data_IF_782391491994
#
_entry.id   IF_782391491994
#
_cell.length_a   1.000
_cell.length_b   1.000
_cell.length_c   1.000
_cell.angle_alpha   90.00
_cell.angle_beta   90.00
_cell.angle_gamma   90.00
#
_symmetry.space_group_name_H-M   'P 1'
#
loop_
_entity.id
_entity.type
_entity.pdbx_description
1 polymer ?
#
# COMPACT_ATOMS: atom_id res chain seq x y z
N UNK A 1 -24.89 -11.76 -9.19
CA UNK A 1 -24.95 -10.06 -9.59
C UNK A 1 -24.60 -9.08 -8.28
N UNK A 2 -23.40 -8.98 -8.24
CA UNK A 2 -22.57 -8.50 -7.05
C UNK A 2 -22.43 -6.58 -7.67
N UNK A 3 -23.17 -5.96 -7.03
CA UNK A 3 -22.89 -4.36 -6.83
C UNK A 3 -21.76 -3.77 -7.49
N UNK A 4 -21.36 -3.22 -8.47
CA UNK A 4 -20.04 -2.20 -9.00
C UNK A 4 -20.11 -1.42 -8.22
N UNK A 5 -19.97 -1.55 -7.12
CA UNK A 5 -19.03 0.06 -6.50
C UNK A 5 -17.90 -0.27 -6.53
N UNK A 6 -17.68 0.37 -7.97
CA UNK A 6 -16.65 0.72 -8.28
C UNK A 6 -16.16 1.58 -7.49
N UNK A 7 -14.85 1.28 -7.11
CA UNK A 7 -13.97 2.18 -6.20
C UNK A 7 -13.39 2.82 -7.04
N UNK A 8 -13.47 3.98 -7.44
CA UNK A 8 -13.45 5.08 -8.73
C UNK A 8 -12.38 5.72 -8.27
N UNK A 9 -10.93 5.02 -8.53
CA UNK A 9 -9.42 5.57 -8.56
C UNK A 9 -9.36 6.94 -9.04
N UNK A 10 -9.54 7.53 -8.21
CA UNK A 10 -9.48 9.34 -8.69
C UNK A 10 -8.51 9.95 -8.43
N UNK A 11 -7.97 10.04 -9.94
CA UNK A 11 -6.07 10.82 -9.40
C UNK A 11 -6.46 11.69 -8.08
N UNK A 12 -5.51 11.38 -7.28
CA UNK A 12 -5.47 11.76 -6.46
C UNK A 12 -4.11 13.31 -6.71
N UNK A 13 -4.66 14.67 -6.20
CA UNK A 13 -4.44 15.79 -5.86
C UNK A 13 -4.10 15.82 -4.60
N UNK A 14 -3.12 17.05 -4.57
CA UNK A 14 -2.37 17.14 -3.05
C UNK A 14 -3.37 18.36 -2.00
N UNK A 15 -4.07 19.18 -2.74
CA UNK A 15 -5.17 20.32 -2.45
C UNK A 15 -6.34 18.88 -1.40
N UNK A 16 -6.80 18.11 -2.37
CA UNK A 16 -7.68 16.65 -1.81
C UNK A 16 -7.17 16.25 -0.45
N UNK A 17 -5.39 15.75 -0.70
CA UNK A 17 -5.41 15.36 0.68
C UNK A 17 -5.51 16.39 1.84
N UNK A 18 -4.71 17.46 1.24
CA UNK A 18 -5.02 18.31 2.99
C UNK A 18 -6.51 18.39 3.30
N UNK A 19 -7.43 18.76 2.49
CA UNK A 19 -8.89 18.37 2.98
C UNK A 19 -9.33 17.53 3.80
N UNK A 20 -8.95 16.42 3.19
CA UNK A 20 -9.07 15.01 3.70
C UNK A 20 -8.50 14.92 5.18
N UNK A 21 -7.18 15.83 5.12
CA UNK A 21 -6.69 15.23 6.78
C UNK A 21 -7.14 16.85 7.41
N UNK A 22 -7.68 17.65 6.79
CA UNK A 22 -8.71 19.05 7.99
C UNK A 22 -9.77 17.90 8.26
N UNK A 23 -10.29 17.15 7.59
CA UNK A 23 -11.77 16.71 7.92
C UNK A 23 -11.17 15.69 9.00
N UNK A 24 -10.14 14.37 8.77
CA UNK A 24 -9.69 14.00 9.93
C UNK A 24 -9.99 14.30 11.05
N UNK A 25 -9.00 15.64 11.03
CA UNK A 25 -8.46 16.47 12.24
C UNK A 25 -9.64 17.09 13.33
N UNK A 26 -10.36 17.42 12.40
CA UNK A 26 -11.75 18.06 13.16
C UNK A 26 -12.90 17.16 13.36
N UNK A 27 -13.38 16.16 13.15
CA UNK A 27 -14.17 14.82 13.11
C UNK A 27 -13.59 14.11 14.13
N UNK A 28 -12.14 14.07 14.29
CA UNK A 28 -11.40 12.95 14.82
C UNK A 28 -11.47 11.30 14.39
N UNK A 29 -11.46 11.25 12.92
CA UNK A 29 -11.73 9.78 12.12
C UNK A 29 -10.75 9.51 11.64
N UNK A 30 -10.55 8.13 11.39
CA UNK A 30 -9.55 8.02 10.61
C UNK A 30 -10.33 7.95 9.55
N UNK A 31 -9.12 8.69 8.07
CA UNK A 31 -9.66 8.36 7.04
C UNK A 31 -8.36 7.47 6.30
N UNK A 32 -9.02 6.39 5.32
CA UNK A 32 -8.19 5.56 4.68
C UNK A 32 -8.30 5.98 3.21
N UNK A 33 -7.26 6.46 2.47
CA UNK A 33 -7.32 6.74 1.02
C UNK A 33 -6.28 5.09 0.45
N UNK A 34 -6.88 4.91 -1.01
CA UNK A 34 -5.38 4.25 -1.58
C UNK A 34 -5.28 4.67 -3.19
N UNK A 35 -4.32 4.92 -3.56
CA UNK A 35 -3.91 5.42 -4.55
C UNK A 35 -2.84 4.06 -5.41
N UNK A 36 -3.11 4.19 -6.45
CA UNK A 36 -2.68 3.84 -7.43
C UNK A 36 -0.76 3.91 -8.14
N UNK A 37 0.31 3.53 -7.68
CA UNK A 37 1.65 4.45 -8.45
C UNK A 37 1.56 3.67 -9.59
N UNK A 38 2.29 4.43 -10.35
CA UNK A 38 2.62 4.23 -11.51
C UNK A 38 3.67 3.55 -11.82
N UNK A 39 4.05 2.40 -12.08
CA UNK A 39 5.68 2.08 -11.98
C UNK A 39 6.09 1.78 -13.52
N UNK A 40 7.06 2.51 -13.36
CA UNK A 40 7.46 2.23 -15.13
C UNK A 40 8.75 1.41 -15.47
N UNK A 41 9.57 0.47 -14.67
CA UNK A 41 10.45 -0.48 -14.81
C UNK A 41 9.93 -1.26 -13.92
N UNK A 42 9.38 -2.47 -14.67
CA UNK A 42 8.85 -3.55 -14.09
C UNK A 42 10.10 -4.56 -13.80
N UNK A 43 11.29 -4.50 -14.45
CA UNK A 43 12.35 -5.25 -13.52
C UNK A 43 12.99 -4.99 -12.24
N UNK A 44 13.30 -3.71 -12.10
CA UNK A 44 13.28 -2.95 -10.84
C UNK A 44 11.87 -2.97 -9.70
N UNK A 45 10.59 -3.16 -9.79
CA UNK A 45 9.60 -3.73 -9.25
C UNK A 45 10.03 -5.55 -8.84
N UNK A 46 10.55 -6.19 -9.79
CA UNK A 46 10.72 -7.34 -9.56
C UNK A 46 11.80 -7.80 -9.15
N UNK A 47 12.71 -6.82 -8.35
CA UNK A 47 14.11 -6.99 -7.34
C UNK A 47 13.53 -6.82 -6.06
N UNK A 48 13.00 -7.73 -5.15
CA UNK A 48 12.50 -7.66 -3.76
C UNK A 48 13.07 -6.95 -3.36
N UNK A 49 14.68 -6.60 -3.35
CA UNK A 49 15.58 -5.23 -2.37
C UNK A 49 14.27 -4.07 -2.45
N UNK A 50 13.92 -3.82 -3.64
CA UNK A 50 13.20 -2.72 -3.91
C UNK A 50 11.61 -2.77 -3.66
N UNK A 51 11.68 -1.67 -3.01
CA UNK A 51 10.01 -1.22 -2.64
C UNK A 51 9.75 0.33 -2.95
N UNK A 52 8.26 0.49 -3.10
CA UNK A 52 7.85 1.62 -3.76
C UNK A 52 7.71 2.73 -2.20
N UNK A 53 7.59 4.12 -2.50
CA UNK A 53 7.99 4.44 -1.41
C UNK A 53 7.29 6.27 -2.19
N UNK A 54 7.70 7.18 -0.88
CA UNK A 54 6.99 8.20 -1.18
C UNK A 54 7.23 8.49 -2.37
N UNK A 55 8.21 8.90 -2.83
CA UNK A 55 8.58 9.00 -3.90
C UNK A 55 8.05 8.44 -5.66
N UNK A 56 7.98 6.91 -5.35
CA UNK A 56 7.30 6.82 -6.49
C UNK A 56 5.45 7.14 -7.03
N UNK A 57 5.09 8.07 -5.92
CA UNK A 57 3.97 8.40 -6.57
C UNK A 57 4.09 10.02 -7.12
N UNK A 58 4.04 9.20 -8.43
CA UNK A 58 4.34 10.20 -9.87
C UNK A 58 3.67 11.16 -10.07
N UNK A 59 2.53 11.35 -9.72
CA UNK A 59 1.39 12.68 -9.99
C UNK A 59 1.07 13.33 -8.53
N UNK A 60 1.76 13.04 -7.57
CA UNK A 60 1.48 13.84 -6.00
C UNK A 60 2.66 13.59 -5.47
N UNK A 61 3.41 14.61 -6.20
CA UNK A 61 5.15 14.91 -5.10
C UNK A 61 4.78 15.48 -4.14
N UNK A 62 5.05 15.23 -2.69
CA UNK A 62 4.65 16.08 -1.93
C UNK A 62 3.06 14.81 -1.13
N UNK A 63 2.83 13.99 -1.27
CA UNK A 63 1.50 14.12 -0.98
C UNK A 63 1.52 12.68 0.09
N UNK A 64 3.03 12.43 0.54
CA UNK A 64 2.93 11.69 1.75
C UNK A 64 3.29 13.14 2.92
N UNK A 65 3.09 14.59 2.75
CA UNK A 65 3.26 15.50 3.89
C UNK A 65 1.76 15.76 4.56
N UNK A 66 0.86 15.86 4.11
CA UNK A 66 -0.06 15.52 4.19
C UNK A 66 -0.62 14.00 5.70
N UNK A 67 -0.31 13.49 5.18
CA UNK A 67 0.10 11.64 5.62
C UNK A 67 -0.08 11.70 6.85
N UNK A 68 -0.30 10.90 7.79
CA UNK A 68 0.06 10.19 9.08
C UNK A 68 0.62 8.82 8.74
N UNK A 69 0.20 7.99 7.87
CA UNK A 69 0.96 6.96 7.37
C UNK A 69 0.41 6.88 6.11
N UNK A 70 1.73 5.89 5.53
CA UNK A 70 1.88 5.47 4.02
C UNK A 70 2.51 4.37 3.95
N UNK A 71 1.66 3.48 3.73
CA UNK A 71 2.12 1.80 3.65
C UNK A 71 1.85 1.79 2.26
N UNK A 72 2.97 0.98 1.37
CA UNK A 72 2.59 0.68 0.13
C UNK A 72 3.24 -0.86 0.24
N UNK A 73 2.13 -1.18 -0.84
CA UNK A 73 1.74 -2.44 -1.15
C UNK A 73 2.76 -3.14 -2.54
N UNK A 74 3.87 -3.83 -2.13
CA UNK A 74 4.29 -4.32 -3.36
C UNK A 74 4.84 -5.97 -3.62
N UNK A 75 4.63 -6.20 -5.00
CA UNK A 75 4.59 -7.56 -5.75
C UNK A 75 5.49 -7.25 -6.67
N UNK A 76 6.18 -8.74 -6.97
CA UNK A 76 7.17 -9.30 -7.81
C UNK A 76 6.14 -10.08 -8.66
N UNK A 77 7.18 -10.38 -9.95
CA UNK A 77 5.77 -10.93 -10.38
C UNK A 77 6.01 -12.93 -9.55
N UNK A 78 7.14 -12.93 -9.04
CA UNK A 78 7.64 -14.58 -8.50
C UNK A 78 6.52 -14.21 -7.00
N UNK A 79 6.37 -13.39 -6.38
CA UNK A 79 4.98 -12.99 -5.34
C UNK A 79 4.37 -13.13 -5.52
N UNK A 80 3.78 -12.89 -6.84
CA UNK A 80 2.31 -12.97 -7.30
C UNK A 80 2.21 -14.45 -7.66
N UNK A 81 2.95 -15.39 -8.00
CA UNK A 81 2.87 -16.77 -8.65
C UNK A 81 2.82 -17.77 -7.37
N UNK A 82 3.27 -17.12 -6.01
CA UNK A 82 3.29 -17.44 -4.76
C UNK A 82 2.05 -17.34 -3.96
N UNK A 83 1.41 -15.62 -4.43
CA UNK A 83 0.38 -15.19 -3.49
C UNK A 83 0.59 -14.90 -2.43
N UNK A 84 2.33 -13.47 -2.09
CA UNK A 84 2.39 -12.97 -1.33
C UNK A 84 2.71 -11.72 -1.67
N UNK A 85 2.50 -10.83 -0.85
CA UNK A 85 2.98 -9.41 -0.86
C UNK A 85 3.16 -8.67 0.04
N UNK A 86 4.63 -7.77 -0.66
CA UNK A 86 5.23 -6.72 0.77
C UNK A 86 4.49 -5.82 1.13
N UNK A 87 4.06 -5.66 2.23
CA UNK A 87 3.25 -4.44 3.35
C UNK A 87 4.59 -3.55 3.49
N UNK A 88 5.29 -2.00 2.38
CA UNK A 88 6.13 -1.69 3.46
C UNK A 88 6.08 -0.41 4.08
N UNK A 89 6.23 0.28 5.23
CA UNK A 89 5.79 1.56 5.80
C UNK A 89 6.94 2.49 5.37
N UNK A 90 6.30 3.27 4.47
CA UNK A 90 7.17 3.84 3.61
C UNK A 90 7.66 5.46 4.90
N UNK A 91 6.32 5.96 5.41
CA UNK A 91 6.14 7.14 6.18
C UNK A 91 5.03 6.48 7.39
N UNK A 92 5.37 6.27 8.77
CA UNK A 92 4.76 6.86 9.99
C UNK A 92 5.54 7.79 10.70
N UNK A 93 3.83 8.43 11.40
CA UNK A 93 4.56 9.37 12.01
C UNK A 93 4.73 9.18 13.64
N UNK A 94 3.97 7.90 14.37
CA UNK A 94 4.07 7.40 15.52
C UNK A 94 4.84 6.18 15.93
N UNK A 95 5.12 5.52 14.78
CA UNK A 95 5.99 4.43 14.62
C UNK A 95 7.16 4.34 13.85
N UNK A 96 7.65 3.18 14.07
CA UNK A 96 9.24 2.73 13.14
C UNK A 96 8.96 2.77 11.88
N UNK A 97 9.18 3.60 11.11
CA UNK A 97 9.59 3.49 9.38
C UNK A 97 10.19 2.33 8.74
N UNK A 98 10.50 2.20 7.32
CA UNK A 98 11.22 1.18 6.99
C UNK A 98 11.10 -0.10 6.93
N UNK A 99 10.17 -0.76 7.36
CA UNK A 99 9.86 -2.09 7.83
C UNK A 99 9.06 -2.56 6.50
N UNK A 100 9.87 -3.62 6.17
CA UNK A 100 8.65 -4.33 5.28
C UNK A 100 8.44 -5.77 5.94
N UNK A 101 7.06 -5.85 5.34
CA UNK A 101 6.15 -7.44 5.83
C UNK A 101 5.52 -8.04 4.92
N UNK A 102 5.98 -9.29 4.75
CA UNK A 102 5.39 -10.51 3.57
C UNK A 102 4.36 -10.86 4.29
N UNK A 103 3.10 -10.65 3.68
CA UNK A 103 1.73 -11.46 3.93
C UNK A 103 1.47 -12.38 2.35
N UNK A 104 0.73 -13.23 3.21
CA UNK A 104 0.34 -14.16 1.65
C UNK A 104 -1.36 -13.45 1.92
N UNK A 105 -1.43 -13.90 0.55
CA UNK A 105 -2.92 -13.90 0.38
C UNK A 105 -4.25 -15.14 -0.63
N UNK A 106 -4.87 -15.44 -0.54
CA UNK A 106 -5.73 -16.52 -1.16
C UNK A 106 -6.50 -15.87 -2.32
N UNK A 107 -6.34 -15.67 -3.51
CA UNK A 107 -7.13 -14.76 -4.38
C UNK A 107 -8.17 -15.31 -4.82
N UNK A 108 -7.80 -17.07 -4.64
CA UNK A 108 -9.39 -18.12 -5.62
C UNK A 108 -10.22 -17.26 -3.93
N UNK A 109 -10.35 -17.39 -3.29
CA UNK A 109 -10.82 -17.05 -1.82
C UNK A 109 -11.30 -16.00 -1.50
N UNK A 110 -10.58 -14.86 -2.38
CA UNK A 110 -11.37 -13.44 -2.09
C UNK A 110 -10.37 -13.08 -0.73
N UNK A 111 -9.19 -13.45 -0.45
CA UNK A 111 -8.99 -13.23 1.15
C UNK A 111 -7.33 -12.65 0.85
N UNK A 112 -7.32 -11.23 1.32
CA UNK A 112 -5.86 -10.61 1.70
C UNK A 112 -5.40 -10.63 2.56
N UNK A 113 -5.12 -11.70 3.73
CA UNK A 113 -4.90 -11.66 4.58
C UNK A 113 -5.06 -13.44 5.22
N UNK A 114 -3.86 -14.48 4.81
CA UNK A 114 -4.12 -15.75 5.25
C UNK A 114 -3.09 -15.50 6.30
N UNK A 115 -3.28 -15.43 7.65
CA UNK A 115 -2.74 -15.62 8.67
C UNK A 115 -2.03 -16.80 8.83
N UNK A 116 -2.35 -18.09 8.71
CA UNK A 116 -1.62 -19.46 8.97
C UNK A 116 -0.17 -19.60 7.55
N UNK A 117 -0.92 -19.10 6.41
CA UNK A 117 0.55 -18.73 5.39
C UNK A 117 1.34 -17.66 6.17
N UNK A 118 0.69 -16.79 6.51
CA UNK A 118 1.74 -15.65 6.60
C UNK A 118 2.53 -16.07 7.78
N UNK A 119 2.26 -16.41 8.93
CA UNK A 119 3.26 -16.80 9.98
C UNK A 119 3.98 -18.20 9.54
N UNK A 120 3.83 -19.30 8.20
CA UNK A 120 4.72 -20.04 8.05
C UNK A 120 5.97 -19.35 7.35
N UNK A 121 5.65 -18.23 6.18
CA UNK A 121 6.77 -17.49 5.85
C UNK A 121 7.68 -17.06 6.62
N UNK A 122 7.31 -16.30 7.55
CA UNK A 122 8.18 -15.44 8.71
C UNK A 122 9.24 -16.54 9.43
N UNK A 123 8.76 -17.99 9.37
CA UNK A 123 9.61 -18.58 9.77
C UNK A 123 10.97 -19.39 9.63
N UNK A 124 10.84 -19.17 8.14
CA UNK A 124 12.33 -19.31 7.23
C UNK A 124 12.88 -18.39 6.81
N UNK A 125 12.63 -17.41 7.07
CA UNK A 125 13.66 -15.82 7.07
C UNK A 125 14.56 -15.90 7.79
#
# INVERSE_FOLDING_TARGET
>A
MLDTHRLLLVPFKIAVANDLKDIAGDEDVWIVVTYQATVENRDWLNDEKNVLTEYNCSEAKGLARPMTHLISLNQSDNERKENIIRLHIAKSRFFKKGKTIKIATRYEDEVFYDKQRTLNISKVA
#
